data_IF_335777024083
#
_entry.id   IF_335777024083
#
_cell.length_a   1.000
_cell.length_b   1.000
_cell.length_c   1.000
_cell.angle_alpha   90.00
_cell.angle_beta   90.00
_cell.angle_gamma   90.00
#
_symmetry.space_group_name_H-M   'P 1'
#
loop_
_entity.id
_entity.type
_entity.pdbx_description
1 polymer ?
#
# COMPACT_ATOMS: atom_id res chain seq x y z
N UNK A 1 44.34 -9.59 53.92
CA UNK A 1 42.79 -10.24 53.74
C UNK A 1 43.12 -9.50 52.33
N UNK A 2 42.98 -10.51 51.10
CA UNK A 2 42.96 -9.43 49.73
C UNK A 2 41.50 -9.86 49.69
N UNK A 3 40.09 -9.13 49.61
CA UNK A 3 39.00 -9.24 49.05
C UNK A 3 39.25 -9.57 47.46
N UNK A 4 38.38 -10.55 47.05
CA UNK A 4 38.19 -11.22 45.77
C UNK A 4 36.66 -10.16 45.44
N UNK A 5 36.48 -9.20 44.67
CA UNK A 5 35.38 -8.79 44.19
C UNK A 5 35.48 -9.73 42.89
N UNK A 6 34.18 -10.60 43.09
CA UNK A 6 33.75 -11.05 41.68
C UNK A 6 32.84 -10.27 41.33
N UNK A 7 32.94 -9.57 40.11
CA UNK A 7 31.83 -9.14 39.24
C UNK A 7 31.55 -9.80 38.18
N UNK A 8 30.51 -10.15 38.35
CA UNK A 8 29.38 -10.34 37.50
C UNK A 8 28.97 -9.69 36.54
N UNK A 9 29.85 -9.93 35.32
CA UNK A 9 29.36 -8.99 33.93
C UNK A 9 28.12 -9.74 33.84
N UNK A 10 26.94 -10.02 33.97
CA UNK A 10 25.67 -10.01 33.50
C UNK A 10 25.48 -9.51 31.28
N UNK A 11 26.13 -10.71 30.99
CA UNK A 11 26.12 -10.29 29.35
C UNK A 11 24.52 -10.44 29.18
N UNK A 12 24.03 -9.53 29.35
CA UNK A 12 21.94 -9.66 28.78
C UNK A 12 22.53 -9.63 27.26
N UNK A 13 22.60 -10.98 26.79
CA UNK A 13 22.08 -11.39 25.26
C UNK A 13 20.49 -10.42 24.98
N UNK A 14 20.43 -9.55 24.81
CA UNK A 14 19.35 -8.75 23.93
C UNK A 14 19.56 -9.75 22.65
N UNK A 15 18.43 -11.04 22.38
CA UNK A 15 17.96 -11.52 21.47
C UNK A 15 16.95 -10.84 20.65
N UNK A 16 18.03 -10.09 19.80
CA UNK A 16 17.12 -9.36 18.79
C UNK A 16 16.35 -10.36 17.98
N UNK A 17 14.86 -10.78 18.15
CA UNK A 17 14.19 -11.39 17.01
C UNK A 17 14.04 -10.21 16.09
N UNK A 18 14.94 -10.34 15.46
CA UNK A 18 14.61 -9.89 14.28
C UNK A 18 13.78 -10.89 13.56
N UNK A 19 12.86 -10.25 13.39
CA UNK A 19 11.46 -10.75 12.59
C UNK A 19 12.27 -9.94 11.07
N UNK A 20 12.35 -11.61 10.37
CA UNK A 20 12.79 -11.56 9.20
C UNK A 20 11.88 -10.78 8.03
N UNK A 21 11.55 -9.47 8.24
CA UNK A 21 10.49 -9.05 7.44
C UNK A 21 10.99 -9.26 5.78
N UNK A 22 10.44 -9.75 4.79
CA UNK A 22 10.81 -10.39 4.02
C UNK A 22 10.68 -9.24 2.65
N UNK A 23 10.71 -8.04 3.48
CA UNK A 23 10.67 -7.04 2.68
C UNK A 23 12.62 -5.90 2.33
N UNK A 24 12.65 -5.83 1.16
CA UNK A 24 13.75 -5.35 0.93
C UNK A 24 13.29 -3.89 -0.06
N UNK A 25 14.10 -3.25 0.50
CA UNK A 25 14.54 -1.49 -0.06
C UNK A 25 14.94 -1.96 -1.52
N UNK A 26 13.93 -1.60 -2.22
CA UNK A 26 15.08 -0.99 -3.82
C UNK A 26 14.42 -0.20 -4.71
N UNK A 27 15.62 -0.03 -5.60
CA UNK A 27 15.11 1.43 -6.44
C UNK A 27 13.78 1.25 -7.60
N UNK A 28 13.28 2.45 -8.18
CA UNK A 28 12.50 2.13 -9.11
C UNK A 28 12.66 1.79 -9.85
N UNK A 29 13.69 1.46 -10.21
CA UNK A 29 14.42 1.12 -11.51
C UNK A 29 14.29 -0.24 -11.63
N UNK A 30 14.02 -1.28 -10.29
CA UNK A 30 14.43 -2.53 -10.24
C UNK A 30 13.10 -3.08 -10.50
N UNK A 31 11.87 -2.15 -10.35
CA UNK A 31 10.78 -2.59 -10.33
C UNK A 31 10.11 -3.09 -11.77
N UNK A 32 9.16 -4.24 -12.15
CA UNK A 32 8.56 -4.24 -13.32
C UNK A 32 8.20 -2.66 -14.41
N UNK A 33 8.58 -2.63 -15.28
CA UNK A 33 8.68 -1.97 -16.11
C UNK A 33 6.77 -1.06 -16.08
N UNK A 34 6.63 -1.61 -16.01
CA UNK A 34 4.58 -0.94 -16.30
C UNK A 34 3.87 -0.44 -14.64
N UNK A 35 4.89 -0.57 -13.90
CA UNK A 35 4.77 -0.24 -11.91
C UNK A 35 5.42 1.30 -12.49
N UNK A 36 6.54 1.33 -12.78
CA UNK A 36 7.88 2.22 -12.99
C UNK A 36 6.79 3.47 -13.99
N UNK A 37 6.40 3.15 -15.14
CA UNK A 37 5.40 3.69 -15.85
C UNK A 37 4.19 4.35 -15.15
N UNK A 38 3.29 3.52 -14.28
CA UNK A 38 2.03 3.45 -13.23
C UNK A 38 2.60 5.01 -12.86
N UNK A 39 4.12 5.29 -11.62
CA UNK A 39 4.01 6.02 -10.39
C UNK A 39 4.56 7.00 -11.66
N UNK A 40 5.42 7.36 -12.41
CA UNK A 40 5.34 7.90 -13.23
C UNK A 40 4.07 9.01 -13.73
N UNK A 41 3.31 8.41 -14.68
CA UNK A 41 2.01 8.82 -15.26
C UNK A 41 1.16 9.48 -13.97
N UNK A 42 0.97 8.83 -12.63
CA UNK A 42 -0.39 8.90 -11.80
C UNK A 42 0.37 9.76 -10.45
N UNK A 43 1.83 9.58 -10.21
CA UNK A 43 2.07 10.28 -9.45
C UNK A 43 3.72 10.97 -9.29
N UNK A 44 3.98 11.73 -10.75
CA UNK A 44 4.97 12.09 -11.09
C UNK A 44 5.33 13.73 -10.25
N UNK A 45 4.05 14.32 -10.04
CA UNK A 45 4.58 15.45 -8.48
C UNK A 45 4.67 14.73 -7.73
N UNK A 46 4.86 13.74 -6.71
CA UNK A 46 5.15 13.12 -5.51
C UNK A 46 6.30 12.49 -5.59
N UNK A 47 7.42 12.76 -4.59
CA UNK A 47 9.06 12.13 -4.48
C UNK A 47 8.26 10.78 -3.70
N UNK A 48 9.25 9.70 -4.28
CA UNK A 48 9.31 8.64 -3.48
C UNK A 48 9.85 8.43 -2.04
N UNK A 49 9.59 8.31 -0.92
CA UNK A 49 10.18 8.01 -0.06
C UNK A 49 11.37 6.68 0.16
N UNK A 50 10.58 5.67 -0.29
CA UNK A 50 11.24 4.32 -0.24
C UNK A 50 9.85 3.49 -1.54
N UNK A 51 10.95 2.82 -2.16
CA UNK A 51 10.49 1.31 -2.74
C UNK A 51 10.61 0.14 -2.14
N UNK A 52 10.16 -0.89 -1.69
CA UNK A 52 10.32 -2.14 -1.63
C UNK A 52 9.78 -3.70 -2.13
N UNK A 53 10.62 -4.79 -2.28
CA UNK A 53 10.52 -5.96 -2.82
C UNK A 53 9.87 -7.11 -1.57
N UNK A 54 8.66 -7.17 -1.63
CA UNK A 54 8.30 -8.51 -0.61
C UNK A 54 8.41 -9.64 -1.72
N UNK A 55 9.04 -10.67 -1.23
CA UNK A 55 8.62 -12.27 -1.59
C UNK A 55 8.59 -13.33 -0.48
N UNK A 56 6.93 -13.34 -0.97
CA UNK A 56 6.51 -14.38 -0.17
C UNK A 56 6.45 -15.83 -1.01
N UNK A 57 6.76 -17.05 -0.22
CA UNK A 57 7.06 -18.12 -1.40
C UNK A 57 7.16 -18.24 -3.00
N UNK A 58 6.36 -17.93 -3.18
CA UNK A 58 5.96 -17.99 -4.81
C UNK A 58 5.81 -16.69 -5.69
N UNK A 59 5.66 -15.77 -4.64
CA UNK A 59 5.03 -14.51 -5.08
C UNK A 59 5.70 -13.55 -4.67
N UNK A 60 5.53 -12.44 -5.45
CA UNK A 60 6.35 -10.99 -5.38
C UNK A 60 5.70 -9.88 -5.04
N UNK A 61 5.48 -8.90 -4.34
CA UNK A 61 4.86 -7.48 -4.53
C UNK A 61 5.57 -6.76 -4.99
N UNK A 62 5.27 -5.75 -4.96
CA UNK A 62 6.06 -4.33 -5.21
C UNK A 62 5.47 -3.22 -4.02
N UNK A 63 6.04 -2.03 -3.28
CA UNK A 63 5.66 -1.17 -2.93
C UNK A 63 6.08 0.08 -2.91
N UNK A 64 5.43 0.93 -3.60
CA UNK A 64 6.13 2.36 -3.30
C UNK A 64 5.84 3.38 -2.53
N UNK A 65 6.26 3.77 -1.44
CA UNK A 65 5.52 5.05 -0.52
C UNK A 65 6.45 6.73 -0.55
N UNK A 66 5.31 7.32 -0.37
CA UNK A 66 5.79 8.61 -1.02
C UNK A 66 6.11 9.80 -0.04
N UNK A 67 6.71 10.67 0.05
CA UNK A 67 6.89 11.42 1.46
C UNK A 67 6.00 12.07 1.83
N UNK A 68 4.39 12.08 1.17
CA UNK A 68 3.32 12.67 2.16
C UNK A 68 2.56 11.54 3.04
N UNK A 69 3.40 10.22 2.15
CA UNK A 69 2.28 9.04 3.34
C UNK A 69 1.89 7.99 2.30
N UNK A 70 1.37 8.91 0.91
CA UNK A 70 0.85 7.74 0.41
C UNK A 70 1.42 6.87 -0.11
N UNK A 71 0.72 5.60 -0.58
CA UNK A 71 1.23 4.27 -0.74
C UNK A 71 0.27 3.73 -2.38
N UNK A 72 1.80 3.39 -3.07
CA UNK A 72 0.63 2.52 -3.81
C UNK A 72 1.56 0.76 -3.84
N UNK A 73 0.79 -0.35 -4.46
CA UNK A 73 1.14 -1.44 -4.31
C UNK A 73 0.80 -2.14 -5.40
N UNK A 74 2.36 -2.99 -6.26
CA UNK A 74 2.13 -4.23 -7.16
C UNK A 74 2.04 -5.44 -7.02
N UNK A 75 1.95 -6.16 -7.87
CA UNK A 75 1.86 -7.69 -8.32
C UNK A 75 2.96 -7.49 -8.86
N UNK A 76 3.36 -9.30 -8.62
CA UNK A 76 4.97 -9.45 -9.65
C UNK A 76 5.23 -8.93 -11.22
N UNK A 77 3.82 -8.53 -12.00
CA UNK A 77 3.38 -7.80 -13.63
C UNK A 77 3.61 -6.86 -13.66
N UNK A 78 3.61 -5.90 -12.63
CA UNK A 78 3.61 -4.24 -12.01
C UNK A 78 2.23 -4.15 -12.36
N UNK A 79 1.00 -4.73 -12.00
CA UNK A 79 -0.13 -3.99 -11.91
C UNK A 79 -0.35 -3.77 -10.69
N UNK A 80 -1.19 -2.45 -10.87
CA UNK A 80 -1.36 -2.44 -9.30
C UNK A 80 -2.39 -2.57 -8.43
N UNK A 81 -2.38 -2.94 -7.21
CA UNK A 81 -3.50 -4.12 -6.72
C UNK A 81 -4.31 -3.38 -5.29
N UNK A 82 -3.12 -2.00 -4.87
CA UNK A 82 -3.83 -0.79 -3.94
C UNK A 82 -3.43 0.07 -3.98
N UNK A 83 -4.27 1.26 -4.18
CA UNK A 83 -3.36 2.88 -3.89
C UNK A 83 -4.40 3.28 -2.56
N UNK A 84 -3.13 3.72 -1.60
CA UNK A 84 -3.85 4.04 -0.62
C UNK A 84 -3.44 5.64 -0.09
N UNK A 85 -4.02 6.70 -0.67
CA UNK A 85 -3.95 8.15 -0.75
C UNK A 85 -4.61 8.83 0.80
N UNK A 86 -4.68 8.46 2.25
CA UNK A 86 -5.01 8.99 3.26
C UNK A 86 -5.30 10.65 3.19
N UNK A 87 -4.24 10.86 2.95
CA UNK A 87 -3.40 12.47 3.09
C UNK A 87 -4.23 13.26 1.61
N UNK A 88 -4.40 12.80 0.81
CA UNK A 88 -4.72 12.88 -0.94
C UNK A 88 -5.74 12.86 -1.08
N UNK A 89 -5.26 12.18 -2.36
CA UNK A 89 -7.08 11.09 -3.07
C UNK A 89 -6.44 10.77 -4.03
N UNK A 90 -7.31 9.14 -4.36
CA UNK A 90 -6.44 8.50 -5.37
C UNK A 90 -6.83 9.06 -6.65
N UNK A 91 -5.99 9.29 -7.69
CA UNK A 91 -6.02 9.52 -9.12
C UNK A 91 -7.17 9.26 -10.27
N UNK A 92 -7.95 9.99 -10.38
CA UNK A 92 -9.35 9.35 -10.55
C UNK A 92 -9.62 9.03 -12.16
N UNK A 93 -8.25 8.96 -12.89
CA UNK A 93 -7.85 8.23 -13.78
C UNK A 93 -7.91 7.05 -13.56
N UNK A 94 -7.13 6.39 -12.38
CA UNK A 94 -7.21 4.75 -12.14
C UNK A 94 -8.34 4.33 -11.69
N UNK A 95 -9.66 5.01 -11.06
CA UNK A 95 -10.96 4.51 -10.87
C UNK A 95 -11.88 4.48 -11.96
N UNK A 96 -12.38 2.93 -12.15
CA UNK A 96 -13.27 2.88 -13.07
C UNK A 96 -14.24 3.40 -13.37
N UNK A 97 -14.55 4.19 -14.09
CA UNK A 97 -15.71 4.94 -14.91
C UNK A 97 -17.20 4.75 -13.93
N UNK A 98 -17.27 3.37 -14.03
CA UNK A 98 -18.83 2.86 -13.50
C UNK A 98 -18.71 3.28 -11.87
N UNK A 99 -17.47 3.08 -11.41
CA UNK A 99 -17.52 3.55 -9.61
C UNK A 99 -17.51 5.13 -9.41
N UNK A 100 -16.95 5.54 -10.36
CA UNK A 100 -16.79 7.64 -10.67
C UNK A 100 -18.40 7.59 -10.80
N UNK A 101 -19.08 7.38 -11.77
CA UNK A 101 -20.34 7.62 -11.79
C UNK A 101 -21.09 7.58 -10.23
N UNK A 102 -21.10 6.06 -9.52
CA UNK A 102 -22.22 5.64 -9.09
C UNK A 102 -21.15 6.75 -7.76
N UNK A 103 -20.22 6.81 -7.38
CA UNK A 103 -19.57 8.34 -5.94
C UNK A 103 -20.38 9.17 -6.20
N UNK A 104 -20.35 9.84 -7.71
CA UNK A 104 -20.82 10.80 -7.97
C UNK A 104 -22.04 11.32 -7.83
N UNK A 105 -22.89 10.64 -8.25
CA UNK A 105 -24.26 10.27 -7.97
C UNK A 105 -24.64 10.20 -6.14
N UNK A 106 -23.78 9.66 -5.72
CA UNK A 106 -24.26 9.02 -4.03
C UNK A 106 -23.62 9.98 -3.30
N UNK A 107 -22.41 10.09 -3.49
CA UNK A 107 -21.39 10.57 -2.59
C UNK A 107 -20.32 11.82 -2.73
N UNK A 108 -21.00 12.89 -3.57
CA UNK A 108 -20.71 14.11 -4.57
C UNK A 108 -19.30 14.66 -3.69
N UNK A 109 -19.61 14.84 -2.24
CA UNK A 109 -18.85 15.75 -1.36
C UNK A 109 -17.97 14.95 -0.80
N UNK A 110 -17.29 13.21 -1.52
CA UNK A 110 -16.32 12.88 -0.49
C UNK A 110 -15.52 12.52 -2.04
N UNK A 111 -14.27 12.11 -1.26
CA UNK A 111 -12.71 11.79 -2.41
C UNK A 111 -12.72 10.37 -1.83
N UNK A 112 -12.53 9.70 -2.88
CA UNK A 112 -11.69 8.60 -2.72
C UNK A 112 -10.22 8.61 -2.04
N UNK A 113 -10.14 7.92 -1.07
CA UNK A 113 -8.68 7.93 -0.11
C UNK A 113 -8.55 6.62 -0.05
N UNK A 114 -9.24 5.88 -0.66
CA UNK A 114 -7.55 4.17 -0.83
C UNK A 114 -8.57 3.26 -2.07
N UNK A 115 -8.54 2.86 -2.72
CA UNK A 115 -9.24 1.77 -3.22
C UNK A 115 -8.19 0.40 -3.67
N UNK A 116 -8.85 -0.67 -3.61
CA UNK A 116 -7.83 -2.02 -3.69
C UNK A 116 -8.41 -3.12 -4.61
N UNK A 117 -8.05 -3.43 -5.04
CA UNK A 117 -8.72 -5.04 -6.20
C UNK A 117 -9.04 -6.30 -5.11
N UNK A 118 -9.76 -6.45 -5.41
CA UNK A 118 -10.38 -7.65 -4.48
C UNK A 118 -10.09 -9.18 -5.42
N UNK A 119 -10.12 -10.27 -4.50
CA UNK A 119 -9.08 -11.46 -5.28
C UNK A 119 -11.09 -11.77 -5.78
N UNK A 120 -11.77 -11.24 -5.33
CA UNK A 120 -13.13 -11.82 -6.46
C UNK A 120 -13.26 -10.56 -7.87
N UNK A 121 -12.14 -10.01 -7.91
CA UNK A 121 -11.70 -9.73 -9.41
C UNK A 121 -13.42 -7.82 -9.44
N UNK A 122 -13.49 -7.53 -7.66
CA UNK A 122 -14.09 -6.59 -7.45
C UNK A 122 -12.86 -5.45 -7.47
N UNK A 123 -13.94 -4.04 -6.55
CA UNK A 123 -12.91 -3.40 -5.65
C UNK A 123 -13.49 -3.27 -4.62
N UNK A 124 -12.61 -2.69 -3.84
CA UNK A 124 -12.68 -2.15 -1.93
C UNK A 124 -12.29 -0.34 -2.08
N UNK A 125 -13.72 0.18 -2.17
CA UNK A 125 -13.09 1.54 -1.97
C UNK A 125 -13.62 2.37 -1.11
N UNK A 126 -12.63 3.14 0.07
CA UNK A 126 -12.74 4.06 1.23
C UNK A 126 -12.68 5.05 0.71
N UNK A 127 -13.92 6.19 1.34
CA UNK A 127 -14.00 7.51 1.00
C UNK A 127 -13.64 7.91 2.22
N UNK A 128 -13.64 9.87 2.20
CA UNK A 128 -12.73 11.00 3.10
C UNK A 128 -14.19 10.91 3.81
N UNK A 129 -14.89 10.32 3.83
CA UNK A 129 -16.17 10.65 4.75
C UNK A 129 -16.72 9.57 5.66
N UNK A 130 -15.67 8.00 5.76
CA UNK A 130 -15.43 6.83 6.46
C UNK A 130 -16.27 5.70 5.88
N UNK A 131 -16.93 6.28 4.73
CA UNK A 131 -17.37 5.49 3.97
C UNK A 131 -16.55 3.83 3.26
N UNK A 132 -17.21 2.85 3.35
CA UNK A 132 -16.27 1.75 2.26
C UNK A 132 -17.34 1.22 2.15
N UNK A 133 -16.94 1.13 0.53
CA UNK A 133 -17.58 0.47 -0.41
C UNK A 133 -17.27 -0.94 -1.34
N UNK A 134 -17.66 -1.80 -0.90
CA UNK A 134 -17.62 -2.90 -1.92
C UNK A 134 -18.01 -3.23 -3.19
N UNK A 135 -17.32 -3.39 -4.22
CA UNK A 135 -17.72 -3.71 -5.84
C UNK A 135 -17.62 -4.81 -5.76
N UNK A 136 -18.66 -5.47 -6.72
CA UNK A 136 -18.71 -6.70 -7.22
C UNK A 136 -17.81 -6.73 -8.59
N UNK A 137 -17.47 -7.84 -9.20
CA UNK A 137 -15.92 -7.39 -10.28
C UNK A 137 -17.57 -6.80 -11.71
N UNK A 138 -18.41 -6.05 -12.08
CA UNK A 138 -19.44 -6.15 -12.66
C UNK A 138 -19.64 -4.87 -12.05
N UNK A 139 -19.04 -4.16 -11.54
CA UNK A 139 -18.85 -2.80 -10.54
C UNK A 139 -20.39 -2.64 -9.98
N UNK A 140 -20.78 -3.37 -9.34
CA UNK A 140 -22.01 -3.26 -8.81
C UNK A 140 -21.88 -3.21 -7.44
N UNK A 141 -22.14 -2.26 -6.39
CA UNK A 141 -22.35 -2.50 -5.05
C UNK A 141 -23.26 -3.68 -4.46
N UNK A 142 -21.66 -4.12 -3.15
CA UNK A 142 -22.18 -5.16 -2.88
C UNK A 142 -22.29 -5.44 -1.25
N UNK A 143 -21.44 -4.21 -0.78
CA UNK A 143 -21.72 -3.71 0.64
C UNK A 143 -21.20 -2.10 0.92
N UNK A 144 -21.51 -2.20 1.82
CA UNK A 144 -21.25 -0.28 2.34
C UNK A 144 -21.38 -0.50 3.59
N UNK A 145 -20.03 -0.39 4.11
CA UNK A 145 -19.79 0.20 5.81
C UNK A 145 -19.31 1.56 6.09
N UNK A 146 -19.61 1.47 7.30
CA UNK A 146 -19.19 2.93 7.84
C UNK A 146 -18.27 2.88 9.56
#
# INVERSE_FOLDING_TARGET
MKKIVFLFVSLFVMNLVVLADNDKPIQISQMPKKAQSFVQKHFADQSVAVAKMETDFLDKTFDVIFTNGDKVEFDKKGNWTKIDCEHTQVPAEVIPAAIQQYLSKNYPDAKVVKIEKTDRKGYDVDLSNGFDIEFDKHMKVREIDR
#
